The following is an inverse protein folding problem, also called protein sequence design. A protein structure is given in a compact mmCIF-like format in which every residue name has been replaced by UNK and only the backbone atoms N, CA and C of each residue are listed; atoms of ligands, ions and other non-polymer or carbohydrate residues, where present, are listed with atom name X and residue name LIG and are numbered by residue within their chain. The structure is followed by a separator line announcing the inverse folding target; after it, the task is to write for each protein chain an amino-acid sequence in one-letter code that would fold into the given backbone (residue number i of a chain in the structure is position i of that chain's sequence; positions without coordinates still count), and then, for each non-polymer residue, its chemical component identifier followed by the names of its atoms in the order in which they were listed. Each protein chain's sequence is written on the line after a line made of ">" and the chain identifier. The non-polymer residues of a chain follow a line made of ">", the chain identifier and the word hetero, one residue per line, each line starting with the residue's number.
data_IF_601230320992
#
_entry.id   IF_601230320992
#
_cell.length_a   1.000
_cell.length_b   1.000
_cell.length_c   1.000
_cell.angle_alpha   90.00
_cell.angle_beta   90.00
_cell.angle_gamma   90.00
#
_symmetry.space_group_name_H-M   'P 1'
#
loop_
_entity.id
_entity.type
_entity.pdbx_description
1 polymer ?
#
# COMPACT_ATOMS: atom_id res chain seq x y z
N UNK A 1 -18.67 -44.35 52.57
CA UNK A 1 -17.37 -44.85 51.17
C UNK A 1 -17.39 -42.94 51.22
N UNK A 2 -16.39 -42.58 51.62
CA UNK A 2 -15.62 -41.16 51.55
C UNK A 2 -14.95 -41.14 50.71
N UNK A 3 -15.80 -40.12 49.63
CA UNK A 3 -14.57 -39.72 48.12
C UNK A 3 -13.74 -38.76 48.85
N UNK A 4 -12.74 -39.04 48.73
CA UNK A 4 -11.58 -37.73 48.45
C UNK A 4 -11.49 -36.86 47.39
N UNK A 5 -11.46 -35.37 47.86
CA UNK A 5 -11.22 -34.61 46.97
C UNK A 5 -9.64 -34.04 47.38
N UNK A 6 -8.96 -34.30 46.09
CA UNK A 6 -7.49 -33.64 46.38
C UNK A 6 -7.65 -32.12 46.16
N UNK A 7 -7.65 -31.25 47.58
CA UNK A 7 -7.36 -29.64 47.23
C UNK A 7 -6.30 -29.65 46.16
N UNK A 8 -6.16 -29.35 45.36
CA UNK A 8 -4.97 -28.71 44.56
C UNK A 8 -4.94 -27.21 45.25
N UNK A 9 -3.51 -27.00 46.29
CA UNK A 9 -3.03 -26.02 46.29
C UNK A 9 -1.99 -25.33 45.51
N UNK A 10 -2.83 -24.56 45.36
CA UNK A 10 -1.95 -23.32 43.93
C UNK A 10 -1.01 -22.30 44.86
N UNK A 11 -0.03 -22.45 44.90
CA UNK A 11 1.64 -21.93 45.28
C UNK A 11 1.32 -20.67 44.49
N UNK A 12 0.76 -19.17 45.28
CA UNK A 12 0.49 -17.75 44.73
C UNK A 12 2.44 -17.30 45.22
N UNK A 13 3.27 -17.86 44.20
CA UNK A 13 4.23 -17.08 43.78
C UNK A 13 3.99 -15.71 43.47
N UNK A 14 3.88 -14.64 44.30
CA UNK A 14 4.22 -13.35 44.03
C UNK A 14 5.97 -12.90 43.36
N UNK A 15 5.50 -12.91 42.20
CA UNK A 15 7.01 -12.24 41.34
C UNK A 15 6.54 -10.67 41.25
N UNK A 16 7.38 -10.10 42.56
CA UNK A 16 7.14 -8.94 42.54
C UNK A 16 8.38 -8.23 41.50
N UNK A 17 8.07 -8.03 40.07
CA UNK A 17 9.04 -7.29 39.10
C UNK A 17 8.93 -5.81 38.99
N UNK A 18 9.51 -5.14 39.50
CA UNK A 18 9.45 -3.63 39.07
C UNK A 18 9.17 -2.70 38.05
N UNK A 19 8.56 -2.28 38.55
CA UNK A 19 7.86 -0.92 37.46
C UNK A 19 9.77 -0.21 37.07
N UNK A 20 9.35 -0.54 35.54
CA UNK A 20 10.17 0.47 34.95
C UNK A 20 9.22 0.83 33.44
N UNK A 21 8.44 2.03 33.73
CA UNK A 21 7.83 2.37 32.71
C UNK A 21 9.25 3.23 31.88
N UNK A 22 9.39 2.64 30.74
CA UNK A 22 10.01 3.05 29.65
C UNK A 22 8.83 3.22 28.59
N UNK A 23 8.40 4.30 28.53
CA UNK A 23 7.67 5.09 27.25
C UNK A 23 7.91 4.60 25.96
N UNK A 24 6.85 3.33 25.96
CA UNK A 24 7.01 2.81 24.14
C UNK A 24 5.52 3.39 23.66
N UNK A 25 5.77 4.64 23.29
CA UNK A 25 4.52 5.73 22.52
C UNK A 25 4.71 4.79 21.05
N UNK A 26 3.53 4.66 20.44
CA UNK A 26 3.29 4.58 18.87
C UNK A 26 4.16 5.37 18.30
N UNK A 27 5.27 5.25 18.01
CA UNK A 27 5.80 6.45 16.66
C UNK A 27 4.89 6.43 15.34
N UNK A 28 3.94 7.36 15.89
CA UNK A 28 3.24 7.47 14.52
C UNK A 28 4.09 9.02 13.85
N UNK A 29 4.40 8.54 12.77
CA UNK A 29 4.95 9.81 12.02
C UNK A 29 4.03 10.98 11.25
N UNK A 30 4.70 12.01 11.58
CA UNK A 30 3.77 13.04 11.14
C UNK A 30 3.80 13.02 9.70
N UNK A 31 3.14 13.27 9.53
CA UNK A 31 3.17 13.99 7.61
C UNK A 31 3.54 15.38 7.50
N UNK A 32 5.04 15.71 6.83
CA UNK A 32 5.37 16.56 6.89
C UNK A 32 4.58 17.63 6.21
N UNK A 33 3.92 18.69 6.75
CA UNK A 33 3.33 20.17 6.31
C UNK A 33 4.13 21.25 6.45
N UNK A 34 5.11 21.45 5.52
CA UNK A 34 5.82 23.26 5.80
C UNK A 34 6.86 23.28 4.17
N UNK A 35 6.52 24.30 3.26
CA UNK A 35 7.28 25.00 3.49
C UNK A 35 6.80 25.99 2.02
N UNK A 36 5.92 26.84 1.80
CA UNK A 36 6.44 28.61 2.27
C UNK A 36 7.41 29.31 1.37
N UNK A 37 6.71 30.13 0.74
CA UNK A 37 7.05 31.70 0.90
C UNK A 37 8.14 32.12 -0.07
N UNK A 38 7.60 33.65 -0.49
CA UNK A 38 8.26 34.54 -1.18
C UNK A 38 8.65 35.28 -2.66
N UNK A 39 7.34 36.44 -2.54
CA UNK A 39 8.05 37.58 -3.36
C UNK A 39 9.40 37.43 -3.96
N UNK A 40 9.21 37.47 -5.03
CA UNK A 40 9.98 39.16 -5.37
C UNK A 40 9.25 39.75 -6.97
N UNK A 41 8.98 40.36 -7.08
CA UNK A 41 8.59 41.87 -8.01
C UNK A 41 10.29 41.68 -8.80
N UNK A 42 9.94 42.56 -10.00
CA UNK A 42 10.21 43.96 -10.58
C UNK A 42 9.39 44.24 -11.26
N UNK A 43 8.80 45.07 -11.45
CA UNK A 43 8.77 46.82 -11.60
C UNK A 43 9.19 46.79 -13.55
N UNK A 44 8.28 46.83 -14.18
CA UNK A 44 7.42 48.01 -14.90
C UNK A 44 7.71 48.48 -16.17
N UNK A 45 6.97 48.62 -17.19
CA UNK A 45 7.15 49.83 -18.42
C UNK A 45 5.65 49.91 -18.94
N UNK A 46 5.03 50.75 -18.92
CA UNK A 46 3.83 51.03 -19.00
C UNK A 46 3.72 51.22 -20.56
N UNK A 47 2.91 50.69 -21.61
CA UNK A 47 2.73 51.84 -22.63
C UNK A 47 1.07 51.47 -23.30
N UNK A 48 0.50 52.22 -22.85
CA UNK A 48 -1.08 53.32 -23.13
C UNK A 48 -1.01 52.99 -24.82
N UNK A 49 -1.70 53.11 -25.81
CA UNK A 49 -3.00 53.40 -25.64
C UNK A 49 -3.59 52.95 -27.26
N UNK A 50 -4.82 53.12 -27.55
CA UNK A 50 -6.16 51.88 -27.76
C UNK A 50 -6.17 52.29 -29.10
N UNK A 51 -7.44 51.43 -29.95
CA UNK A 51 -8.03 51.57 -31.02
C UNK A 51 -8.00 49.86 -32.01
N UNK A 52 -8.82 49.56 -32.22
CA UNK A 52 -10.42 49.96 -32.94
C UNK A 52 -11.32 49.08 -33.05
N UNK A 53 -12.48 48.88 -32.90
CA UNK A 53 -13.89 47.65 -33.08
C UNK A 53 -13.49 47.57 -34.88
N UNK A 54 -14.24 46.34 -35.22
CA UNK A 54 -14.93 46.26 -36.23
C UNK A 54 -14.24 45.51 -37.31
N UNK A 55 -14.36 44.53 -38.19
CA UNK A 55 -15.78 44.30 -39.19
C UNK A 55 -15.30 43.03 -40.09
N UNK A 56 -16.08 42.73 -40.11
CA UNK A 56 -16.76 41.77 -41.23
C UNK A 56 -16.27 40.26 -41.00
N UNK A 57 -17.75 39.63 -40.89
CA UNK A 57 -18.14 38.22 -41.76
C UNK A 57 -17.82 37.97 -42.96
N UNK A 58 -17.76 37.45 -43.78
CA UNK A 58 -18.29 36.92 -44.64
C UNK A 58 -17.60 36.73 -46.25
N UNK A 59 -17.69 35.34 -46.70
CA UNK A 59 -17.74 35.16 -48.53
C UNK A 59 -15.98 34.14 -48.59
N UNK A 60 -16.28 33.32 -48.72
CA UNK A 60 -16.66 31.77 -49.82
C UNK A 60 -15.21 31.75 -50.86
N UNK A 61 -15.42 30.38 -51.53
CA UNK A 61 -15.23 29.73 -52.45
C UNK A 61 -13.61 28.87 -52.17
N UNK A 62 -14.17 27.81 -52.01
CA UNK A 62 -13.47 26.30 -52.57
C UNK A 62 -12.83 27.09 -54.02
N UNK A 63 -11.93 26.49 -54.43
CA UNK A 63 -11.02 26.20 -55.42
C UNK A 63 -9.93 25.04 -55.10
N UNK A 64 -10.45 23.62 -55.38
CA UNK A 64 -9.72 22.53 -55.84
C UNK A 64 -9.10 22.66 -57.39
N UNK A 65 -7.95 22.72 -57.35
CA UNK A 65 -6.93 22.79 -59.05
C UNK A 65 -5.48 21.53 -58.03
N UNK A 66 -6.00 20.65 -58.36
CA UNK A 66 -5.36 19.51 -58.67
C UNK A 66 -3.16 19.23 -58.43
N UNK A 67 -2.26 18.31 -58.79
CA UNK A 67 -1.96 17.45 -58.37
C UNK A 67 -0.47 17.43 -58.96
N UNK A 68 0.28 17.56 -57.13
CA UNK A 68 2.19 16.99 -57.54
C UNK A 68 2.55 15.99 -57.04
N UNK A 69 3.36 15.28 -57.62
CA UNK A 69 4.03 13.96 -56.99
C UNK A 69 5.30 15.03 -56.08
N UNK A 70 5.68 14.01 -55.27
CA UNK A 70 6.58 14.03 -54.59
C UNK A 70 6.87 12.79 -53.30
N UNK A 71 7.87 11.27 -54.14
CA UNK A 71 8.89 11.03 -53.56
C UNK A 71 8.75 10.43 -52.14
N UNK A 72 9.08 9.18 -52.32
CA UNK A 72 9.94 8.18 -51.87
C UNK A 72 10.09 8.45 -50.13
N UNK A 73 9.77 7.24 -49.45
CA UNK A 73 9.52 6.40 -48.07
C UNK A 73 8.88 5.23 -47.72
N UNK A 74 9.67 4.77 -48.17
CA UNK A 74 9.85 3.11 -47.82
C UNK A 74 10.54 2.76 -46.52
N UNK A 75 9.95 3.36 -45.32
CA UNK A 75 10.86 2.57 -43.94
C UNK A 75 10.19 2.75 -42.91
N UNK A 76 9.15 2.22 -42.27
CA UNK A 76 8.71 2.00 -40.51
C UNK A 76 7.49 1.80 -39.91
N UNK A 77 6.93 1.13 -41.30
CA UNK A 77 5.41 0.83 -40.62
C UNK A 77 5.42 -1.06 -40.19
N UNK A 78 6.79 -1.49 -39.98
CA UNK A 78 6.57 -2.88 -39.42
C UNK A 78 6.71 -3.06 -38.38
N UNK A 79 7.45 -1.93 -37.50
CA UNK A 79 6.94 -1.62 -35.53
C UNK A 79 5.96 -1.35 -35.00
N UNK A 80 5.24 -0.73 -35.90
CA UNK A 80 3.94 -0.21 -35.60
C UNK A 80 2.71 -1.36 -34.84
N UNK A 81 2.95 -2.55 -35.69
CA UNK A 81 2.22 -3.62 -35.20
C UNK A 81 2.61 -4.32 -34.22
N UNK A 82 3.76 -4.04 -33.66
CA UNK A 82 4.73 -4.37 -32.46
C UNK A 82 5.03 -3.79 -31.41
N UNK A 83 4.70 -2.85 -31.62
CA UNK A 83 4.47 -1.39 -30.35
C UNK A 83 3.79 -1.65 -30.33
N UNK A 84 2.00 -1.49 -30.75
CA UNK A 84 0.88 -1.60 -30.40
C UNK A 84 0.91 -3.30 -29.87
N UNK A 85 1.27 -4.11 -30.04
CA UNK A 85 0.94 -5.71 -29.38
C UNK A 85 1.94 -4.92 -27.93
N UNK A 86 2.98 -5.18 -28.10
CA UNK A 86 4.24 -4.85 -26.59
C UNK A 86 2.95 -3.02 -26.11
N UNK A 87 2.28 -2.40 -26.37
CA UNK A 87 1.37 -1.46 -25.78
C UNK A 87 -0.09 -2.00 -25.48
N UNK A 88 -0.24 -3.40 -26.00
CA UNK A 88 -1.37 -3.47 -25.59
C UNK A 88 -1.13 -4.75 -24.20
N UNK A 89 0.08 -5.18 -24.62
CA UNK A 89 1.14 -6.00 -23.52
C UNK A 89 0.68 -5.69 -21.99
N UNK A 90 1.41 -4.15 -22.12
CA UNK A 90 1.28 -3.59 -20.94
C UNK A 90 0.25 -2.61 -20.71
N UNK A 91 -0.15 -2.04 -21.79
CA UNK A 91 -1.84 -1.48 -21.60
C UNK A 91 -2.84 -2.90 -21.19
N UNK A 92 -2.79 -3.97 -21.08
CA UNK A 92 -3.38 -5.48 -20.29
C UNK A 92 -3.71 -4.54 -19.26
N UNK A 93 -3.86 -3.23 -18.82
CA UNK A 93 -4.33 -3.09 -17.56
C UNK A 93 -5.10 -4.19 -17.24
N UNK A 94 -5.27 -4.61 -16.00
CA UNK A 94 -5.56 -5.18 -15.28
C UNK A 94 -5.61 -3.65 -14.48
N UNK A 95 -7.15 -3.05 -14.76
CA UNK A 95 -7.46 -1.73 -13.78
C UNK A 95 -6.82 -2.09 -12.42
N UNK A 96 -6.16 -1.09 -11.62
CA UNK A 96 -5.61 -1.25 -10.18
C UNK A 96 -6.40 -2.26 -9.76
N UNK A 97 -5.67 -3.77 -9.38
CA UNK A 97 -6.49 -4.64 -8.62
C UNK A 97 -7.18 -3.37 -7.21
N UNK A 98 -8.67 -3.59 -7.33
CA UNK A 98 -8.98 -2.62 -6.03
C UNK A 98 -8.00 -2.86 -4.75
N UNK A 99 -7.32 -1.50 -4.67
CA UNK A 99 -6.00 -1.85 -3.54
C UNK A 99 -6.17 -2.00 -2.54
N UNK A 100 -6.47 -3.17 -1.80
CA UNK A 100 -6.81 -3.63 -0.71
C UNK A 100 -6.58 -2.33 0.51
N UNK A 101 -7.55 -1.52 1.09
CA UNK A 101 -7.00 -0.79 1.92
C UNK A 101 -6.24 -0.54 3.40
N UNK A 102 -6.58 -1.78 3.37
CA UNK A 102 -5.75 -2.34 4.31
C UNK A 102 -4.39 -3.56 4.52
N UNK A 103 -3.51 -3.25 4.39
CA UNK A 103 -2.29 -4.38 4.18
C UNK A 103 -1.46 -4.72 5.32
N UNK A 104 -0.50 -5.93 5.39
CA UNK A 104 0.07 -6.19 6.60
C UNK A 104 1.61 -6.42 5.75
N UNK A 105 2.48 -5.76 5.99
CA UNK A 105 3.61 -6.09 5.76
C UNK A 105 4.98 -6.46 6.61
N UNK A 106 5.40 -7.85 6.44
CA UNK A 106 6.05 -9.03 7.77
C UNK A 106 7.22 -9.55 6.94
N UNK A 107 8.42 -9.77 7.29
CA UNK A 107 9.41 -10.86 7.35
C UNK A 107 9.57 -12.56 7.47
N UNK A 108 9.61 -13.06 6.58
CA UNK A 108 10.09 -14.10 7.40
C UNK A 108 11.45 -14.49 7.95
N UNK A 109 12.02 -13.39 8.61
CA UNK A 109 13.13 -13.45 10.04
C UNK A 109 11.94 -13.45 11.26
N UNK A 110 10.73 -12.90 10.98
CA UNK A 110 10.11 -12.92 12.38
C UNK A 110 9.77 -14.29 13.32
N UNK A 111 9.62 -14.53 14.37
CA UNK A 111 9.92 -15.31 15.28
C UNK A 111 7.89 -16.47 14.82
N UNK A 112 8.54 -17.18 14.55
CA UNK A 112 6.53 -18.16 14.15
C UNK A 112 5.93 -18.07 14.90
N UNK A 113 6.03 -18.11 16.36
CA UNK A 113 4.87 -17.48 17.60
C UNK A 113 4.71 -16.53 17.51
N UNK A 114 4.63 -15.30 16.98
CA UNK A 114 4.62 -13.86 16.27
C UNK A 114 3.73 -13.82 14.71
N UNK A 115 4.37 -14.35 13.65
CA UNK A 115 4.03 -14.77 12.52
C UNK A 115 2.85 -15.39 12.31
N UNK A 116 2.64 -16.44 12.99
CA UNK A 116 1.76 -17.60 12.79
C UNK A 116 0.11 -16.81 13.20
N UNK A 117 0.10 -16.54 14.42
CA UNK A 117 -1.18 -15.92 14.76
C UNK A 117 -1.50 -14.10 13.69
N UNK A 118 -0.43 -13.47 13.85
CA UNK A 118 -0.70 -12.43 12.73
C UNK A 118 -1.07 -12.62 11.16
N UNK A 119 -0.77 -13.79 10.78
CA UNK A 119 -1.07 -14.49 9.93
C UNK A 119 -2.38 -14.98 9.49
N UNK A 120 -2.98 -15.64 10.43
CA UNK A 120 -4.52 -16.03 11.08
C UNK A 120 -5.20 -15.09 10.68
N UNK A 121 -4.78 -13.99 11.52
CA UNK A 121 -5.92 -12.75 11.61
C UNK A 121 -6.02 -11.83 10.63
N UNK A 122 -4.67 -11.48 10.26
CA UNK A 122 -4.86 -11.16 8.73
C UNK A 122 -5.76 -11.61 7.62
N UNK A 123 -5.63 -12.93 7.71
CA UNK A 123 -6.62 -13.44 6.95
C UNK A 123 -8.35 -13.57 6.82
N UNK A 124 -8.67 -13.64 8.55
CA UNK A 124 -9.86 -13.72 8.92
C UNK A 124 -10.61 -11.72 8.96
N UNK A 125 -9.48 -10.69 8.39
CA UNK A 125 -9.75 -9.91 8.17
C UNK A 125 -10.04 -9.86 6.66
N UNK A 126 -9.43 -10.46 6.10
CA UNK A 126 -9.20 -10.44 4.30
C UNK A 126 -8.15 -9.58 3.52
N UNK A 127 -7.21 -9.18 5.05
CA UNK A 127 -6.03 -8.48 4.26
C UNK A 127 -4.85 -9.04 3.75
N UNK A 128 -4.40 -8.77 2.71
CA UNK A 128 -3.48 -8.75 1.93
C UNK A 128 -1.84 -9.16 2.89
N UNK A 129 -1.43 -10.10 2.73
CA UNK A 129 -0.26 -10.09 3.64
C UNK A 129 1.10 -9.99 2.35
N UNK A 130 2.09 -8.96 2.69
CA UNK A 130 2.97 -8.76 1.73
C UNK A 130 4.29 -9.49 2.81
N UNK A 131 4.79 -10.27 1.79
CA UNK A 131 6.13 -10.91 2.58
C UNK A 131 7.52 -10.21 1.99
N UNK A 132 8.36 -9.68 2.97
CA UNK A 132 9.66 -9.76 2.46
C UNK A 132 10.91 -10.71 2.68
N UNK A 133 11.25 -11.02 1.44
CA UNK A 133 11.98 -12.24 1.23
C UNK A 133 11.78 -13.80 1.15
N UNK A 134 12.75 -14.80 -0.17
CA UNK A 134 12.18 -15.59 -0.18
C UNK A 134 13.52 -16.68 0.20
N UNK A 135 12.95 -18.31 0.76
CA UNK A 135 13.57 -18.77 0.76
C UNK A 135 14.60 -19.15 -0.49
N UNK A 136 15.81 -19.49 -0.34
CA UNK A 136 16.75 -20.07 -1.34
C UNK A 136 16.08 -21.10 -1.98
N UNK A 137 15.12 -21.57 -1.95
CA UNK A 137 14.57 -22.83 -2.54
C UNK A 137 13.24 -22.57 -3.80
N UNK A 138 12.94 -20.56 -3.64
CA UNK A 138 12.33 -19.57 -4.02
C UNK A 138 11.01 -19.49 -3.85
N UNK A 139 9.97 -19.00 -4.73
CA UNK A 139 8.83 -18.14 -4.29
C UNK A 139 7.81 -19.46 -3.55
N UNK A 140 7.42 -20.53 -4.49
CA UNK A 140 6.60 -21.26 -4.19
C UNK A 140 6.84 -22.29 -3.19
N UNK A 141 8.69 -22.97 -2.99
CA UNK A 141 8.67 -23.35 -1.96
C UNK A 141 8.56 -22.42 -0.12
N UNK A 142 8.83 -21.01 -0.79
CA UNK A 142 8.46 -20.72 0.37
C UNK A 142 7.26 -20.08 0.69
N UNK A 143 5.88 -20.33 -0.25
CA UNK A 143 4.66 -19.93 -0.07
C UNK A 143 4.24 -21.65 0.75
N UNK A 144 4.84 -22.61 0.26
CA UNK A 144 4.63 -23.94 0.33
C UNK A 144 5.27 -24.56 2.02
N UNK A 145 6.15 -23.57 2.26
CA UNK A 145 6.93 -23.61 3.87
C UNK A 145 5.96 -23.06 5.18
N UNK A 146 5.72 -21.62 4.43
CA UNK A 146 4.55 -21.03 5.33
C UNK A 146 3.47 -21.82 5.21
N UNK A 147 2.73 -22.71 4.75
CA UNK A 147 1.44 -23.06 4.78
C UNK A 147 1.82 -24.60 5.32
N UNK A 148 2.89 -24.78 5.25
CA UNK A 148 3.51 -26.29 6.62
C UNK A 148 3.20 -25.67 7.99
N UNK A 149 4.02 -24.77 8.04
CA UNK A 149 4.07 -24.47 9.21
C UNK A 149 2.77 -24.04 9.83
N UNK A 150 1.80 -23.26 9.04
CA UNK A 150 0.43 -23.29 9.70
C UNK A 150 -0.22 -24.52 9.68
N UNK A 151 -0.38 -25.73 8.81
CA UNK A 151 -0.88 -26.50 9.33
C UNK A 151 -0.04 -27.32 10.36
N UNK A 152 1.12 -27.52 10.69
CA UNK A 152 1.94 -28.14 11.91
C UNK A 152 1.56 -27.40 12.92
N UNK A 153 0.82 -26.25 13.27
CA UNK A 153 0.07 -25.48 14.36
C UNK A 153 -1.36 -25.54 14.35
N UNK A 154 -1.93 -26.68 13.73
CA UNK A 154 -3.68 -26.66 13.15
C UNK A 154 -4.17 -25.80 12.99
N UNK A 155 -3.43 -25.08 11.68
CA UNK A 155 -4.35 -23.94 11.45
C UNK A 155 -4.15 -24.21 9.55
N UNK A 156 -5.28 -23.66 9.29
CA UNK A 156 -5.81 -24.07 7.51
C UNK A 156 -4.22 -23.14 7.11
N UNK A 157 -4.24 -23.51 5.39
CA UNK A 157 -3.41 -22.54 4.43
C UNK A 157 -4.09 -21.49 4.69
N UNK A 158 -3.80 -20.08 4.27
CA UNK A 158 -3.66 -18.89 4.49
C UNK A 158 -3.70 -18.50 3.06
N UNK A 159 -4.81 -18.27 2.73
CA UNK A 159 -5.23 -17.55 1.13
C UNK A 159 -4.09 -15.78 1.19
N UNK A 160 -4.37 -15.14 0.38
CA UNK A 160 -4.14 -13.70 0.24
C UNK A 160 -2.37 -13.56 0.92
N UNK A 161 -1.87 -14.67 0.92
CA UNK A 161 -0.08 -14.36 0.99
C UNK A 161 0.54 -14.03 -0.37
N UNK A 162 1.67 -12.89 -0.36
CA UNK A 162 1.77 -12.00 -1.61
C UNK A 162 3.29 -11.91 -1.20
N UNK A 163 4.58 -12.60 -1.88
CA UNK A 163 5.92 -12.44 -1.58
C UNK A 163 5.92 -11.46 -2.74
N UNK A 164 6.15 -9.73 -2.09
CA UNK A 164 6.17 -8.77 -3.12
C UNK A 164 7.12 -7.47 -2.65
N UNK A 165 8.32 -7.30 -3.08
CA UNK A 165 9.00 -6.44 -2.21
C UNK A 165 8.19 -4.75 -2.72
N UNK A 166 7.79 -4.47 -3.45
CA UNK A 166 7.44 -3.62 -3.61
C UNK A 166 6.76 -2.00 -2.74
N UNK A 167 6.02 -2.90 -2.04
CA UNK A 167 5.31 -2.37 -1.18
C UNK A 167 6.20 -1.85 -0.03
N UNK A 168 7.35 -2.68 0.38
CA UNK A 168 8.50 -2.08 1.46
C UNK A 168 8.96 -0.93 0.70
N UNK A 169 9.12 -0.68 -0.51
CA UNK A 169 9.52 0.11 -1.20
C UNK A 169 9.14 1.25 -0.97
N UNK A 170 7.88 1.43 -1.63
CA UNK A 170 6.80 2.31 -1.74
C UNK A 170 6.76 3.16 -0.85
N UNK A 171 6.32 2.32 0.65
CA UNK A 171 6.04 2.71 1.77
C UNK A 171 6.87 3.21 2.88
N UNK A 172 8.64 2.61 1.99
CA UNK A 172 9.37 3.22 2.96
C UNK A 172 9.82 2.29 4.33
N UNK A 173 9.56 1.12 4.36
CA UNK A 173 8.90 0.04 5.18
C UNK A 173 10.69 -0.42 5.73
N UNK A 174 10.51 -0.18 7.20
CA UNK A 174 12.58 -0.74 7.21
C UNK A 174 12.18 -1.74 8.57
N UNK A 175 10.53 -1.59 9.45
CA UNK A 175 11.17 -2.39 10.57
C UNK A 175 9.44 -3.12 9.87
N UNK A 176 9.63 -4.59 10.85
CA UNK A 176 8.11 -5.84 10.66
C UNK A 176 8.32 -5.86 12.08
N UNK A 177 6.71 -6.46 12.32
CA UNK A 177 5.51 -5.63 11.28
C UNK A 177 5.14 -4.58 11.37
N UNK A 178 4.31 -4.17 10.08
CA UNK A 178 4.13 -3.10 9.68
C UNK A 178 2.82 -2.85 9.10
N UNK A 179 1.76 -1.90 9.33
CA UNK A 179 0.44 -2.05 9.23
C UNK A 179 0.01 -0.85 8.27
N UNK A 180 -0.06 -0.97 7.01
CA UNK A 180 -0.40 0.32 6.19
C UNK A 180 -2.22 0.54 6.20
N UNK A 181 -2.71 1.42 6.13
CA UNK A 181 -3.91 1.64 5.75
C UNK A 181 -4.49 3.10 4.78
N UNK A 182 -4.53 2.70 3.94
CA UNK A 182 -4.62 3.71 2.86
C UNK A 182 -6.28 4.10 2.16
N UNK A 183 -6.86 4.68 2.14
CA UNK A 183 -8.21 5.76 1.39
C UNK A 183 -7.67 6.65 0.85
N UNK A 184 -8.58 7.38 -0.35
CA UNK A 184 -7.99 8.21 -1.30
C UNK A 184 -6.98 8.86 -1.15
N UNK A 185 -5.70 8.75 -1.26
CA UNK A 185 -4.37 9.44 -1.06
C UNK A 185 -3.96 9.50 0.61
N UNK A 186 -4.75 9.76 1.35
CA UNK A 186 -4.25 9.40 2.78
C UNK A 186 -3.78 8.16 2.82
N UNK A 187 -2.57 7.93 3.54
CA UNK A 187 -1.96 6.73 4.36
C UNK A 187 -1.31 7.10 5.56
N UNK A 188 -2.10 6.15 6.58
CA UNK A 188 -1.84 6.05 8.38
C UNK A 188 -0.57 4.64 8.05
N UNK A 189 0.26 4.92 8.36
CA UNK A 189 1.43 3.70 9.08
C UNK A 189 1.24 3.55 10.61
N UNK A 190 1.42 2.58 10.81
CA UNK A 190 1.59 1.71 12.18
C UNK A 190 2.82 0.37 12.08
N UNK A 191 4.03 0.43 12.81
CA UNK A 191 5.45 -0.51 13.00
C UNK A 191 5.09 -0.62 14.35
N UNK A 192 4.98 -2.14 14.62
CA UNK A 192 5.14 -2.30 15.95
C UNK A 192 4.62 -3.97 15.85
N UNK A 193 4.74 -4.56 17.17
CA UNK A 193 4.80 -6.44 17.31
C UNK A 193 3.08 -6.47 18.11
N UNK A 194 2.29 -6.15 17.16
CA UNK A 194 0.86 -5.72 17.41
C UNK A 194 -0.18 -6.49 16.74
N UNK A 195 -1.39 -6.87 16.92
CA UNK A 195 -2.40 -7.68 15.89
C UNK A 195 -2.79 -6.69 14.99
N UNK A 196 -3.07 -7.55 13.64
CA UNK A 196 -3.34 -6.85 12.73
C UNK A 196 -5.26 -5.95 13.25
N UNK A 197 -5.67 -6.61 14.00
CA UNK A 197 -7.12 -5.85 14.38
C UNK A 197 -6.65 -4.60 15.65
N UNK A 198 -5.41 -5.22 16.54
CA UNK A 198 -5.09 -3.31 17.65
C UNK A 198 -4.52 -2.47 16.21
N UNK A 199 -3.76 -3.02 15.41
CA UNK A 199 -3.57 -1.82 14.22
C UNK A 199 -4.44 -0.98 13.85
N UNK A 200 -5.53 -1.77 13.21
CA UNK A 200 -7.48 -1.06 13.16
C UNK A 200 -7.63 -0.22 14.38
N UNK A 201 -7.90 -0.60 15.28
CA UNK A 201 -8.63 -0.18 16.64
C UNK A 201 -7.22 1.66 16.97
N UNK A 202 -5.82 1.01 16.88
CA UNK A 202 -4.98 2.66 17.01
C UNK A 202 -5.37 3.06 15.47
N UNK A 203 -5.60 3.04 14.56
CA UNK A 203 -6.18 3.90 13.47
C UNK A 203 -7.01 4.95 13.75
N UNK A 204 -8.15 3.81 14.38
CA UNK A 204 -9.39 5.11 14.98
C UNK A 204 -9.15 5.60 15.62
N UNK A 205 -8.27 5.61 16.75
CA UNK A 205 -7.68 6.71 17.62
C UNK A 205 -7.36 7.64 17.52
N UNK A 206 -5.94 7.58 16.53
CA UNK A 206 -5.02 8.30 15.99
C UNK A 206 -4.61 8.49 14.35
N UNK A 207 -5.44 7.95 13.56
CA UNK A 207 -4.88 7.82 12.38
C UNK A 207 -5.98 9.29 11.31
N UNK A 208 -4.99 8.93 10.33
CA UNK A 208 -6.44 10.07 9.72
C UNK A 208 -7.27 9.30 9.01
N UNK A 209 -7.33 8.45 8.49
CA UNK A 209 -8.49 7.17 8.16
C UNK A 209 -9.24 6.70 9.30
N UNK A 210 -10.11 7.55 9.95
CA UNK A 210 -10.63 6.39 11.39
C UNK A 210 -11.93 5.98 11.17
N UNK A 211 -12.69 6.45 9.88
CA UNK A 211 -13.90 6.16 9.95
C UNK A 211 -13.77 4.53 8.66
N UNK A 212 -12.73 4.62 7.99
CA UNK A 212 -12.42 3.55 7.19
C UNK A 212 -11.49 2.48 8.26
N UNK A 213 -11.01 2.65 9.46
CA UNK A 213 -10.29 1.99 10.20
C UNK A 213 -11.70 1.20 10.89
N UNK A 214 -12.61 2.07 11.39
CA UNK A 214 -13.62 1.54 12.29
C UNK A 214 -14.44 0.55 11.72
N UNK A 215 -14.64 1.19 9.88
CA UNK A 215 -15.70 0.18 9.70
C UNK A 215 -14.32 -1.88 9.54
N UNK A 216 -13.37 -1.49 9.44
CA UNK A 216 -12.33 -2.29 8.96
C UNK A 216 -12.37 -3.48 10.00
N UNK A 217 -12.46 -2.47 11.51
CA UNK A 217 -12.08 -3.31 12.86
C UNK A 217 -13.11 -3.96 13.25
N UNK A 218 -14.77 -3.90 12.69
CA UNK A 218 -15.83 -4.74 12.92
C UNK A 218 -16.08 -6.08 12.14
N UNK A 219 -15.30 -6.56 11.24
CA UNK A 219 -15.36 -7.65 10.49
C UNK A 219 -14.98 -8.53 10.83
#
# INVERSE_FOLDING_TARGET
>A
MHGVVDEFHFDGGEANFGEKRANSLPYLYPTSAARQGGDKTPKGHIMLLPYTRSIMMTVLALVFSQPCLAVIGQSQSSLDPFLKQLQRESMGTKAPKSHDPFMVLVSLSMPESSLIPLLRQAHELGAPVYIQGVLPEGFKATIETINQRLQAQGEQPIGGISIDPHPFKTWGVTRVPTYILQDKGRVDRLTGNITPRAALQQFVISGDNQDLARTLSKR
#
